data_IF_999964651627
#
_entry.id   IF_999964651627
#
_cell.length_a   1.000
_cell.length_b   1.000
_cell.length_c   1.000
_cell.angle_alpha   90.00
_cell.angle_beta   90.00
_cell.angle_gamma   90.00
#
_symmetry.space_group_name_H-M   'P 1'
#
loop_
_entity.id
_entity.type
_entity.pdbx_description
1 polymer ?
#
# COMPACT_ATOMS: atom_id res chain seq x y z
N UNK A 1 17.16 -3.74 -11.79
CA UNK A 1 16.60 -4.05 -10.74
C UNK A 1 17.30 -5.00 -9.60
N UNK A 2 17.01 -6.25 -10.50
CA UNK A 2 17.91 -7.58 -9.52
C UNK A 2 19.43 -7.42 -8.58
N UNK A 3 20.27 -6.81 -10.19
CA UNK A 3 21.67 -6.24 -9.41
C UNK A 3 21.77 -5.27 -8.39
N UNK A 4 20.85 -4.36 -8.34
CA UNK A 4 20.73 -3.64 -7.57
C UNK A 4 20.48 -3.87 -6.01
N UNK A 5 19.38 -4.70 -5.89
CA UNK A 5 18.87 -5.43 -4.95
C UNK A 5 20.33 -6.29 -4.27
N UNK A 6 21.11 -7.17 -5.10
CA UNK A 6 22.24 -7.61 -4.84
C UNK A 6 23.25 -6.89 -4.18
N UNK A 7 23.33 -5.96 -4.96
CA UNK A 7 24.47 -4.82 -4.08
C UNK A 7 24.16 -4.36 -2.82
N UNK A 8 22.86 -3.94 -2.96
CA UNK A 8 21.92 -3.49 -2.00
C UNK A 8 22.25 -4.06 -0.48
N UNK A 9 22.24 -5.60 -0.33
CA UNK A 9 22.41 -6.32 1.11
C UNK A 9 23.75 -6.47 1.84
N UNK A 10 24.59 -6.20 1.25
CA UNK A 10 25.78 -6.11 1.85
C UNK A 10 26.06 -4.45 2.33
N UNK A 11 25.37 -3.77 1.46
CA UNK A 11 25.82 -1.85 2.48
C UNK A 11 24.65 -2.07 3.30
N UNK A 12 23.35 -2.84 3.42
CA UNK A 12 22.38 -2.89 4.49
C UNK A 12 23.15 -3.44 5.76
N UNK A 13 23.45 -4.37 5.98
CA UNK A 13 23.99 -5.12 6.26
C UNK A 13 25.26 -5.25 7.62
N UNK A 14 26.28 -4.09 6.95
CA UNK A 14 27.13 -3.31 7.37
C UNK A 14 26.34 -2.12 8.36
N UNK A 15 25.88 -1.50 7.77
CA UNK A 15 24.82 -0.33 8.11
C UNK A 15 24.89 -0.71 9.52
N UNK A 16 23.30 -1.61 9.48
CA UNK A 16 23.22 -1.89 10.52
C UNK A 16 23.99 -2.69 11.90
N UNK A 17 25.00 -3.14 11.17
CA UNK A 17 26.15 -4.67 12.25
C UNK A 17 26.69 -2.95 13.16
N UNK A 18 26.92 -1.93 12.25
CA UNK A 18 27.80 -0.75 12.73
C UNK A 18 26.90 -0.16 13.68
N UNK A 19 25.48 0.19 13.25
CA UNK A 19 24.86 1.38 13.87
C UNK A 19 23.95 0.69 14.92
N UNK A 20 23.96 -0.45 14.57
CA UNK A 20 22.91 -1.38 15.98
C UNK A 20 23.71 -2.51 16.92
N UNK A 21 25.02 -2.37 16.64
CA UNK A 21 25.76 -3.15 16.80
C UNK A 21 25.48 -3.13 18.94
N UNK A 22 24.97 -2.07 19.74
CA UNK A 22 24.57 -1.71 20.81
C UNK A 22 23.48 -2.41 21.09
N UNK A 23 22.48 -2.83 20.69
CA UNK A 23 21.38 -3.50 20.85
C UNK A 23 21.25 -5.30 19.73
N UNK A 24 22.65 -5.65 19.74
CA UNK A 24 22.59 -7.08 19.09
C UNK A 24 22.03 -7.61 18.15
N UNK A 25 21.88 -6.15 17.32
CA UNK A 25 20.97 -6.50 15.99
C UNK A 25 21.15 -7.82 15.11
N UNK A 26 22.72 -8.15 15.18
CA UNK A 26 23.13 -9.33 14.55
C UNK A 26 21.92 -10.73 14.94
N UNK A 27 21.38 -10.99 16.05
CA UNK A 27 20.10 -12.04 16.43
C UNK A 27 19.11 -11.89 15.35
N UNK A 28 18.56 -11.07 14.93
CA UNK A 28 17.59 -11.02 13.76
C UNK A 28 17.58 -10.36 13.16
N UNK A 29 18.89 -10.08 12.76
CA UNK A 29 19.54 -9.23 11.35
C UNK A 29 18.96 -10.45 10.15
N UNK A 30 18.92 -11.62 10.03
CA UNK A 30 18.46 -12.46 8.92
C UNK A 30 16.74 -11.75 8.53
N UNK A 31 16.13 -12.06 9.90
CA UNK A 31 14.80 -11.68 9.86
C UNK A 31 14.55 -10.33 8.95
N UNK A 32 15.07 -9.38 9.71
CA UNK A 32 14.95 -8.11 9.48
C UNK A 32 15.12 -7.81 8.10
N UNK A 33 16.89 -8.48 7.31
CA UNK A 33 17.09 -8.25 6.07
C UNK A 33 15.72 -9.21 5.33
N UNK A 34 15.37 -10.67 5.15
CA UNK A 34 14.39 -11.01 4.42
C UNK A 34 12.90 -10.01 4.58
N UNK A 35 12.38 -9.09 5.77
CA UNK A 35 11.31 -8.36 5.53
C UNK A 35 11.87 -7.04 4.78
N UNK A 36 12.83 -6.37 4.61
CA UNK A 36 12.73 -5.37 3.76
C UNK A 36 13.34 -5.84 2.16
N UNK A 37 13.71 -7.11 1.98
CA UNK A 37 13.31 -7.77 0.67
C UNK A 37 12.46 -7.76 0.33
N UNK A 38 11.14 -8.71 1.18
CA UNK A 38 10.31 -8.58 0.76
C UNK A 38 8.91 -7.66 0.31
N UNK A 39 10.06 -6.37 1.30
CA UNK A 39 9.26 -5.15 0.86
C UNK A 39 9.67 -4.44 -0.62
N UNK A 40 10.85 -4.75 -0.71
CA UNK A 40 11.27 -4.24 -1.97
C UNK A 40 11.14 -5.09 -3.27
N UNK A 41 10.95 -6.46 -2.94
CA UNK A 41 9.77 -7.31 -3.91
C UNK A 41 8.62 -6.99 -4.31
N UNK A 42 7.61 -6.42 -3.07
CA UNK A 42 6.76 -6.04 -3.36
C UNK A 42 6.09 -4.59 -3.96
N UNK A 43 7.45 -3.60 -3.61
CA UNK A 43 7.52 -2.33 -4.28
C UNK A 43 7.68 -2.73 -5.96
N UNK A 44 9.03 -3.55 -6.02
CA UNK A 44 9.59 -4.02 -7.51
C UNK A 44 8.46 -4.36 -8.44
N UNK A 45 7.60 -5.44 -8.16
CA UNK A 45 6.99 -5.91 -8.87
C UNK A 45 6.18 -5.13 -8.92
N UNK A 46 5.49 -3.96 -8.10
CA UNK A 46 4.05 -2.96 -8.24
C UNK A 46 4.75 -1.85 -9.29
N UNK A 47 6.37 -1.80 -9.31
CA UNK A 47 6.52 -0.73 -10.52
C UNK A 47 6.19 -1.77 -11.98
N UNK A 48 6.60 -2.32 -11.75
CA UNK A 48 5.89 -3.34 -13.25
C UNK A 48 4.58 -3.11 -13.79
N UNK A 49 3.59 -2.77 -13.22
CA UNK A 49 2.81 -2.43 -13.08
C UNK A 49 2.13 -0.69 -13.29
N UNK A 50 2.93 -0.01 -13.13
CA UNK A 50 2.46 1.48 -12.88
C UNK A 50 3.48 2.55 -13.44
N UNK A 51 4.15 2.77 -14.13
CA UNK A 51 5.33 3.76 -14.51
C UNK A 51 4.88 4.20 -16.00
N UNK A 52 4.26 4.84 -16.58
CA UNK A 52 3.95 5.48 -17.69
C UNK A 52 5.45 6.67 -17.50
N UNK A 53 5.99 6.18 -18.48
CA UNK A 53 7.43 7.21 -18.18
C UNK A 53 7.28 9.34 -18.10
N UNK A 54 7.26 10.04 -17.19
CA UNK A 54 7.64 11.53 -16.73
C UNK A 54 7.73 11.71 -15.82
N UNK A 55 8.07 12.45 -14.83
CA UNK A 55 8.54 13.73 -13.96
C UNK A 55 7.62 13.14 -12.79
N UNK A 56 7.86 13.36 -11.96
CA UNK A 56 8.20 14.02 -9.79
C UNK A 56 6.85 13.80 -9.75
N UNK A 57 6.41 12.50 -8.50
CA UNK A 57 5.65 12.72 -7.60
C UNK A 57 4.18 11.69 -7.76
N UNK A 58 4.51 11.16 -8.41
CA UNK A 58 2.97 10.76 -9.52
C UNK A 58 2.67 8.83 -8.13
N UNK A 59 3.44 8.02 -8.10
CA UNK A 59 3.13 7.02 -7.89
C UNK A 59 3.42 6.12 -6.63
N UNK A 60 3.57 6.92 -5.39
CA UNK A 60 3.12 6.53 -4.47
C UNK A 60 1.63 6.82 -3.83
N UNK A 61 0.48 6.67 -4.60
CA UNK A 61 -0.66 6.68 -4.07
C UNK A 61 -1.16 6.05 -2.61
N UNK A 62 -0.20 7.16 -1.67
CA UNK A 62 -0.93 7.09 -0.48
C UNK A 62 -1.91 8.69 -0.81
N UNK A 63 -3.56 7.36 -0.84
CA UNK A 63 -4.55 8.21 -1.33
C UNK A 63 -4.71 9.24 -0.92
N UNK A 64 -5.82 10.58 -1.19
CA UNK A 64 -5.50 12.24 -0.67
C UNK A 64 -7.18 11.88 0.00
N UNK A 65 -6.83 11.99 1.27
CA UNK A 65 -8.22 11.83 2.27
C UNK A 65 -7.80 11.48 3.87
N UNK A 66 -6.61 12.61 4.19
CA UNK A 66 -6.35 12.44 5.72
C UNK A 66 -7.34 13.21 6.48
N UNK A 67 -8.05 12.62 7.01
CA UNK A 67 -8.95 13.20 8.54
C UNK A 67 -8.31 12.27 9.62
N UNK A 68 -8.42 12.62 10.57
CA UNK A 68 -7.56 11.90 12.08
C UNK A 68 -8.60 10.60 12.42
N UNK A 69 -7.84 9.53 12.15
CA UNK A 69 -7.86 8.11 12.51
C UNK A 69 -8.73 7.04 11.58
N UNK A 70 -8.91 7.47 10.39
CA UNK A 70 -9.75 6.42 9.70
C UNK A 70 -8.34 6.02 8.15
N UNK A 71 -7.62 4.58 8.45
CA UNK A 71 -7.06 4.02 8.00
C UNK A 71 -7.33 4.06 6.19
N UNK A 72 -7.06 4.75 5.16
CA UNK A 72 -7.47 4.65 4.17
C UNK A 72 -6.31 4.19 3.08
N UNK A 73 -6.57 3.86 2.33
CA UNK A 73 -5.38 3.58 1.06
C UNK A 73 -5.01 1.70 0.51
N UNK A 74 -5.84 1.41 -0.48
CA UNK A 74 -5.47 0.40 -1.64
C UNK A 74 -4.10 0.47 -2.49
N UNK A 75 -2.96 0.67 -1.57
CA UNK A 75 -1.92 1.39 -2.14
C UNK A 75 -1.03 0.17 -1.54
N UNK A 76 0.84 0.40 -2.21
CA UNK A 76 1.95 0.01 -1.96
C UNK A 76 1.73 -0.16 -0.28
N UNK A 77 1.59 0.85 0.29
CA UNK A 77 1.61 1.13 1.83
C UNK A 77 1.24 0.51 2.66
N UNK A 78 -0.40 0.22 1.83
CA UNK A 78 -1.28 -0.89 2.93
C UNK A 78 -0.51 -2.52 2.58
N UNK A 79 0.36 -2.86 1.28
CA UNK A 79 0.57 -4.38 1.18
C UNK A 79 1.66 -4.19 1.91
N UNK A 80 3.01 -3.52 2.37
CA UNK A 80 4.13 -3.19 3.29
C UNK A 80 3.71 -3.23 4.34
N UNK A 81 2.36 -2.34 5.14
CA UNK A 81 2.11 -1.90 6.26
C UNK A 81 1.70 -3.38 6.97
N UNK A 82 0.50 -4.47 6.03
CA UNK A 82 0.23 -5.60 5.89
C UNK A 82 1.24 -6.80 6.93
N UNK A 83 2.15 -6.30 5.61
CA UNK A 83 3.23 -7.75 5.79
C UNK A 83 3.48 -7.70 7.45
N UNK A 84 4.15 -6.15 7.56
CA UNK A 84 4.57 -5.67 8.59
C UNK A 84 4.06 -6.10 9.92
N UNK A 85 2.72 -4.82 9.78
CA UNK A 85 1.87 -5.25 10.92
C UNK A 85 1.26 -6.62 11.24
N UNK A 86 0.93 -7.17 10.70
CA UNK A 86 0.16 -7.86 10.47
C UNK A 86 0.99 -9.88 10.58
N UNK A 87 1.75 -9.99 9.64
CA UNK A 87 2.75 -10.98 9.17
C UNK A 87 3.38 -10.67 10.13
N UNK A 88 4.21 -10.31 10.98
CA UNK A 88 5.06 -10.16 12.61
C UNK A 88 4.10 -9.92 13.90
N UNK A 89 2.83 -9.58 13.89
CA UNK A 89 2.28 -9.59 14.58
C UNK A 89 1.82 -8.03 15.58
N UNK A 90 2.44 -7.16 14.78
CA UNK A 90 3.12 -5.79 15.70
C UNK A 90 1.85 -4.81 15.22
N UNK A 91 0.09 -5.52 15.29
CA UNK A 91 -0.75 -4.19 14.77
C UNK A 91 -0.63 -3.20 15.89
N UNK A 92 0.17 -3.40 17.25
CA UNK A 92 -0.52 -2.66 18.44
C UNK A 92 0.77 -1.05 17.68
N UNK A 93 1.80 -1.16 17.13
CA UNK A 93 2.17 -0.18 16.54
C UNK A 93 2.21 0.59 15.71
N UNK A 94 0.50 -0.15 14.59
CA UNK A 94 0.37 0.34 13.52
C UNK A 94 0.41 2.29 13.48
N UNK A 95 -0.28 2.61 14.45
CA UNK A 95 -0.34 4.23 14.38
C UNK A 95 0.94 5.19 14.09
N UNK A 96 1.62 4.63 15.07
CA UNK A 96 3.59 5.04 14.94
C UNK A 96 4.02 4.86 13.51
N UNK A 97 3.96 3.53 13.47
CA UNK A 97 4.74 3.12 12.12
C UNK A 97 4.00 3.80 10.76
N UNK A 98 3.10 3.90 10.49
CA UNK A 98 1.85 4.65 9.41
C UNK A 98 2.48 6.03 9.48
N UNK A 99 2.75 6.46 10.74
CA UNK A 99 3.18 7.77 10.39
C UNK A 99 4.13 8.60 9.64
N UNK A 100 5.18 7.34 10.01
CA UNK A 100 6.79 7.72 9.22
C UNK A 100 6.95 6.77 7.87
N UNK A 101 5.49 5.82 7.81
CA UNK A 101 6.21 4.83 6.57
C UNK A 101 5.84 5.28 5.01
N UNK A 102 5.49 6.85 4.77
CA UNK A 102 5.52 7.19 3.18
C UNK A 102 6.90 7.55 2.99
N UNK A 103 7.38 8.61 4.21
CA UNK A 103 8.97 8.57 3.79
C UNK A 103 9.74 7.09 3.19
N UNK A 104 10.00 6.23 4.05
CA UNK A 104 10.90 5.18 3.71
C UNK A 104 10.53 5.08 2.52
N UNK A 105 9.15 4.42 2.15
CA UNK A 105 8.35 4.03 1.12
C UNK A 105 8.69 5.13 -0.32
N UNK A 106 9.44 6.58 -0.09
CA UNK A 106 9.74 7.31 -1.11
C UNK A 106 10.81 7.13 -1.56
N UNK A 107 12.04 6.83 -0.50
CA UNK A 107 13.40 6.63 -0.39
C UNK A 107 13.78 5.16 -1.15
N UNK A 108 13.20 4.34 -0.76
CA UNK A 108 13.16 2.92 -1.64
C UNK A 108 12.40 2.73 -3.01
N UNK A 109 11.41 3.84 -3.22
CA UNK A 109 11.16 3.94 -4.67
C UNK A 109 11.93 4.58 -5.49
N UNK A 110 12.37 5.97 -5.06
CA UNK A 110 13.09 6.37 -6.24
C UNK A 110 14.33 5.44 -6.09
N UNK A 111 15.16 4.60 -5.52
CA UNK A 111 16.43 3.11 -5.39
C UNK A 111 15.40 2.66 -6.81
N UNK A 112 14.69 1.79 -6.40
CA UNK A 112 14.00 1.14 -7.27
C UNK A 112 13.85 1.54 -8.85
N UNK A 113 12.99 3.05 -9.26
CA UNK A 113 12.97 3.91 -10.50
C UNK A 113 14.60 4.19 -11.02
N UNK A 114 15.92 4.25 -10.15
CA UNK A 114 17.38 4.70 -10.89
C UNK A 114 17.54 3.59 -11.28
N UNK A 115 17.21 1.87 -10.54
CA UNK A 115 17.57 0.77 -10.81
C UNK A 115 17.07 0.25 -12.12
N UNK A 116 15.68 0.96 -12.15
CA UNK A 116 14.76 0.61 -13.44
C UNK A 116 15.07 1.31 -14.74
N UNK A 117 15.47 2.75 -14.95
CA UNK A 117 15.78 3.46 -15.85
C UNK A 117 17.48 3.37 -16.34
N UNK A 118 17.79 2.66 -15.30
CA UNK A 118 19.78 2.63 -15.26
C UNK A 118 20.04 2.08 -17.09
N UNK A 119 19.57 1.30 -18.02
CA UNK A 119 19.83 1.61 -18.91
C UNK A 119 19.15 2.38 -20.07
N UNK A 120 18.58 3.32 -19.64
CA UNK A 120 18.07 4.45 -20.24
C UNK A 120 18.46 5.19 -21.01
N UNK A 121 18.45 5.65 -22.05
CA UNK A 121 19.16 6.42 -22.97
C UNK A 121 20.71 6.19 -23.38
N UNK A 122 20.97 4.91 -23.12
CA UNK A 122 22.59 4.13 -23.20
C UNK A 122 22.77 2.89 -23.80
N UNK A 123 23.70 3.10 -24.59
CA UNK A 123 23.88 1.69 -25.51
C UNK A 123 24.17 0.92 -25.05
N UNK A 124 23.13 -0.49 -25.71
CA UNK A 124 23.44 -1.95 -25.00
C UNK A 124 24.90 -2.11 -24.59
N UNK A 125 24.54 -3.48 -23.40
CA UNK A 125 26.42 -3.73 -23.26
C UNK A 125 26.91 -4.55 -24.45
N UNK A 126 28.20 -4.17 -24.60
CA UNK A 126 28.89 -4.46 -25.52
C UNK A 126 28.81 -3.48 -27.55
N UNK A 127 28.23 -3.05 -27.08
CA UNK A 127 27.52 -2.33 -28.45
C UNK A 127 28.38 -0.83 -28.30
N UNK A 128 28.61 -0.58 -27.71
CA UNK A 128 29.44 0.86 -27.21
C UNK A 128 31.46 0.36 -27.01
N UNK A 129 31.85 0.38 -28.00
CA UNK A 129 33.64 0.06 -27.99
C UNK A 129 34.11 0.57 -27.37
N UNK A 130 33.79 2.06 -26.70
CA UNK A 130 34.47 2.55 -25.63
C UNK A 130 34.16 2.12 -23.87
N UNK A 131 33.16 1.05 -23.72
CA UNK A 131 32.71 1.28 -22.46
C UNK A 131 31.93 1.98 -21.56
N UNK A 132 31.78 2.90 -22.12
CA UNK A 132 31.10 4.12 -21.24
C UNK A 132 29.74 3.59 -21.36
N UNK A 133 28.73 3.45 -22.05
CA UNK A 133 27.90 2.41 -21.82
C UNK A 133 27.29 2.05 -20.52
N UNK A 134 28.66 0.93 -20.39
CA UNK A 134 28.31 -0.17 -19.32
C UNK A 134 28.73 0.13 -17.99
N UNK A 135 30.02 1.15 -18.08
CA UNK A 135 30.52 2.31 -16.97
C UNK A 135 29.01 3.19 -16.22
N UNK A 136 28.61 3.82 -17.40
CA UNK A 136 27.31 4.72 -16.73
C UNK A 136 26.20 3.37 -16.17
N UNK A 137 25.91 2.20 -16.45
CA UNK A 137 24.73 1.34 -15.91
C UNK A 137 25.23 0.99 -15.22
N UNK A 138 26.54 0.51 -14.80
CA UNK A 138 27.02 0.39 -13.39
C UNK A 138 26.89 1.02 -12.20
N UNK A 139 27.19 2.33 -12.64
CA UNK A 139 27.11 3.52 -11.20
C UNK A 139 25.67 4.06 -11.11
N UNK A 140 24.89 3.86 -12.19
CA UNK A 140 23.40 4.03 -11.51
C UNK A 140 22.83 2.89 -10.79
N UNK A 141 23.51 1.84 -10.89
CA UNK A 141 23.28 0.53 -10.15
C UNK A 141 23.60 0.82 -9.12
N UNK A 142 25.07 0.98 -9.29
CA UNK A 142 25.70 1.33 -7.38
C UNK A 142 24.88 2.30 -7.04
N UNK A 143 24.27 3.68 -7.20
CA UNK A 143 23.77 4.23 -6.81
C UNK A 143 22.64 3.97 -6.20
N UNK A 144 21.80 3.22 -7.03
CA UNK A 144 20.27 2.49 -6.38
C UNK A 144 20.39 1.58 -5.21
N UNK A 145 21.53 0.85 -6.01
CA UNK A 145 22.12 0.30 -4.52
C UNK A 145 21.89 0.66 -3.29
N UNK A 146 22.65 1.92 -3.17
CA UNK A 146 23.17 2.43 -2.28
C UNK A 146 21.57 3.15 -1.90
N UNK A 147 20.65 3.96 -2.14
CA UNK A 147 19.13 4.47 -2.15
C UNK A 147 18.22 3.45 -1.58
N UNK A 148 18.51 1.93 -2.42
CA UNK A 148 17.48 0.93 -1.62
C UNK A 148 18.48 0.72 -0.10
N UNK A 149 19.29 0.34 -0.14
CA UNK A 149 20.21 0.34 1.38
C UNK A 149 19.52 1.21 2.31
N UNK A 150 19.82 2.19 1.89
CA UNK A 150 19.12 3.97 2.71
C UNK A 150 17.59 3.59 2.83
N UNK A 151 16.87 3.34 2.11
CA UNK A 151 15.60 3.03 2.76
C UNK A 151 15.25 1.61 3.18
N UNK A 152 15.86 1.20 2.94
CA UNK A 152 15.40 -0.17 3.96
C UNK A 152 16.33 -0.13 5.42
N UNK A 153 17.34 0.39 5.13
CA UNK A 153 17.41 0.79 6.78
C UNK A 153 16.79 1.77 7.24
N UNK A 154 15.94 3.01 7.02
CA UNK A 154 14.76 3.75 7.36
C UNK A 154 14.07 2.70 7.80
N UNK A 155 13.06 1.67 6.78
CA UNK A 155 12.15 1.14 7.49
C UNK A 155 12.26 0.60 8.21
N UNK A 156 13.78 -0.22 9.18
CA UNK A 156 14.01 -1.01 10.16
C UNK A 156 14.41 0.31 10.99
N UNK A 157 14.32 1.40 10.94
CA UNK A 157 14.94 2.40 11.88
C UNK A 157 13.15 3.28 12.35
N UNK A 158 11.86 2.79 11.02
CA UNK A 158 10.93 3.25 11.52
C UNK A 158 10.11 1.97 12.55
N UNK A 159 10.62 0.87 12.19
CA UNK A 159 9.95 -0.12 12.81
C UNK A 159 10.52 -0.45 14.01
N UNK A 160 11.94 0.18 14.64
CA UNK A 160 12.27 0.21 15.83
C UNK A 160 12.01 1.06 16.87
N UNK A 161 11.47 2.48 16.28
CA UNK A 161 11.31 3.57 16.65
C UNK A 161 9.62 3.59 17.07
N UNK A 162 8.82 2.92 15.84
CA UNK A 162 7.34 2.40 16.23
C UNK A 162 7.02 1.51 17.51
N UNK A 163 7.86 0.45 17.45
CA UNK A 163 7.84 -0.42 18.54
C UNK A 163 8.44 0.26 20.19
N UNK A 164 9.67 1.08 20.33
CA UNK A 164 10.06 1.89 21.34
C UNK A 164 8.67 3.17 21.86
N UNK A 165 8.34 3.67 20.74
CA UNK A 165 7.14 5.06 20.67
C UNK A 165 5.86 3.98 21.74
N UNK A 166 5.46 3.15 21.00
CA UNK A 166 4.62 2.24 21.82
C UNK A 166 4.67 1.84 23.14
N UNK A 167 5.96 1.36 23.66
CA UNK A 167 6.25 0.88 24.45
C UNK A 167 6.76 1.91 25.79
N UNK A 168 7.23 3.17 25.38
CA UNK A 168 6.82 4.19 25.93
C UNK A 168 6.10 4.96 26.03
N UNK A 169 4.59 5.33 25.21
CA UNK A 169 3.67 6.08 24.82
C UNK A 169 2.26 5.32 25.00
N UNK A 170 2.14 4.15 24.32
CA UNK A 170 1.27 3.05 24.94
C UNK A 170 0.01 4.01 23.12
N UNK A 171 -0.77 2.62 23.45
CA UNK A 171 -1.24 2.44 22.52
C UNK A 171 -2.60 4.36 21.97
N UNK A 172 -2.46 4.87 21.17
CA UNK A 172 -2.88 5.78 20.76
C UNK A 172 -4.44 5.59 20.40
N UNK A 173 -5.39 5.66 21.16
CA UNK A 173 -7.03 5.71 20.63
C UNK A 173 -7.54 6.51 20.14
N UNK A 174 -7.96 7.48 19.57
CA UNK A 174 -9.35 8.64 19.73
C UNK A 174 -8.47 9.76 20.79
N UNK A 175 -6.64 9.83 20.28
CA UNK A 175 -6.43 11.51 20.88
C UNK A 175 -6.55 11.45 22.42
N UNK A 176 -6.65 10.02 22.65
CA UNK A 176 -6.75 9.74 24.69
C UNK A 176 -5.36 8.22 24.32
N UNK A 177 -4.25 8.79 25.06
CA UNK A 177 -3.29 8.06 25.45
C UNK A 177 -3.33 6.60 26.00
N UNK A 178 -4.14 5.43 25.36
CA UNK A 178 -4.81 3.88 26.05
C UNK A 178 -3.88 3.50 26.64
N UNK A 179 -3.54 3.57 27.88
CA UNK A 179 -3.27 2.33 28.94
C UNK A 179 -2.64 2.95 30.16
N UNK A 180 -2.65 3.04 31.23
CA UNK A 180 -2.29 3.25 32.77
C UNK A 180 -1.49 1.76 32.96
N UNK A 181 -1.54 1.06 31.89
CA UNK A 181 -0.22 -0.21 31.96
C UNK A 181 1.22 0.18 31.98
N UNK A 182 2.36 -0.41 32.88
CA UNK A 182 3.22 0.20 32.99
C UNK A 182 4.10 -0.16 31.62
N UNK A 183 5.37 0.45 31.39
CA UNK A 183 5.96 0.30 30.20
C UNK A 183 6.27 -1.22 30.33
N UNK A 184 6.76 -2.42 31.47
CA UNK A 184 7.10 -3.77 30.82
C UNK A 184 5.62 -4.43 30.35
N UNK A 185 4.86 -4.19 30.81
CA UNK A 185 3.18 -5.03 30.31
C UNK A 185 2.65 -4.49 29.08
N UNK A 186 3.19 -3.03 28.72
CA UNK A 186 2.84 -2.88 27.33
C UNK A 186 4.01 -3.60 26.34
N UNK A 187 5.64 -4.13 26.68
CA UNK A 187 6.42 -4.84 25.89
C UNK A 187 5.77 -6.15 26.20
N UNK A 188 6.05 -6.84 27.07
CA UNK A 188 5.04 -8.21 27.37
C UNK A 188 3.94 -8.01 26.70
N UNK A 189 2.99 -7.76 26.09
CA UNK A 189 2.20 -7.61 25.40
C UNK A 189 2.23 -7.86 23.64
N UNK A 190 3.21 -6.70 23.73
CA UNK A 190 3.81 -7.05 22.20
C UNK A 190 4.97 -7.87 21.90
N UNK A 191 5.25 -8.57 23.01
CA UNK A 191 6.08 -9.69 22.81
C UNK A 191 5.29 -10.87 22.40
N UNK A 192 3.66 -11.07 22.92
CA UNK A 192 3.26 -11.98 22.75
C UNK A 192 2.48 -11.94 21.80
N UNK A 193 2.19 -10.83 21.44
CA UNK A 193 1.08 -10.39 19.84
C UNK A 193 2.20 -10.98 18.54
N UNK A 194 3.58 -10.61 19.10
CA UNK A 194 4.78 -11.10 17.57
C UNK A 194 4.52 -12.44 17.11
N UNK A 195 4.83 -12.88 15.96
CA UNK A 195 4.38 -14.06 15.05
C UNK A 195 5.75 -14.43 15.48
N UNK A 196 7.15 -13.51 15.10
CA UNK A 196 7.93 -14.13 15.52
C UNK A 196 9.15 -14.16 16.44
N UNK A 197 9.13 -15.39 17.12
CA UNK A 197 10.02 -15.47 18.28
C UNK A 197 11.27 -15.38 18.67
N UNK A 198 11.94 -14.88 17.40
CA UNK A 198 13.06 -14.37 17.50
C UNK A 198 13.18 -12.99 18.05
N UNK A 199 12.40 -12.17 17.05
CA UNK A 199 12.26 -10.88 17.75
C UNK A 199 11.64 -10.71 18.62
N UNK A 200 11.13 -11.58 18.98
CA UNK A 200 10.16 -11.43 20.55
C UNK A 200 11.34 -11.55 21.59
N UNK A 201 11.86 -12.54 21.59
CA UNK A 201 12.87 -12.78 22.33
C UNK A 201 14.07 -12.19 22.45
N UNK A 202 14.52 -11.80 21.21
CA UNK A 202 15.25 -10.48 21.02
C UNK A 202 15.07 -9.09 21.82
N UNK A 203 13.88 -8.65 21.24
CA UNK A 203 13.42 -7.65 22.30
C UNK A 203 12.90 -7.62 23.61
N UNK A 204 12.79 -8.61 24.34
CA UNK A 204 12.65 -9.16 25.67
C UNK A 204 14.26 -8.86 26.41
N UNK A 205 15.11 -9.08 25.50
CA UNK A 205 16.28 -8.94 26.05
C UNK A 205 17.11 -7.52 26.00
N UNK A 206 16.88 -6.68 25.09
CA UNK A 206 17.33 -5.54 24.34
C UNK A 206 16.45 -4.67 24.56
N UNK A 207 15.23 -4.88 25.35
CA UNK A 207 14.37 -3.85 25.69
C UNK A 207 14.77 -2.27 26.68
N UNK A 208 15.59 -2.70 27.50
CA UNK A 208 16.12 -1.21 28.13
C UNK A 208 17.63 -0.71 27.03
N UNK A 209 18.00 -1.38 26.57
CA UNK A 209 19.19 -1.03 25.88
C UNK A 209 17.63 -0.40 24.75
N UNK A 210 17.36 -0.42 23.91
CA UNK A 210 16.16 0.25 23.29
C UNK A 210 15.94 1.19 23.58
N UNK A 211 15.44 0.89 24.70
CA UNK A 211 14.72 1.94 25.68
C UNK A 211 15.67 3.31 25.63
N UNK A 212 16.53 2.58 25.87
CA UNK A 212 18.37 4.09 26.35
C UNK A 212 18.43 4.68 25.08
N UNK A 213 18.29 4.19 24.13
CA UNK A 213 19.13 4.70 22.87
C UNK A 213 17.99 5.89 22.65
N UNK A 214 19.19 7.10 21.98
CA UNK A 214 18.34 8.08 21.92
C UNK A 214 17.78 9.10 20.35
N UNK A 215 18.22 7.98 19.36
CA UNK A 215 17.94 8.32 18.08
C UNK A 215 16.65 7.25 17.99
N UNK A 216 16.35 6.62 19.44
CA UNK A 216 14.80 5.71 19.13
C UNK A 216 14.17 6.45 20.32
N UNK A 217 14.18 7.53 20.54
CA UNK A 217 13.57 8.50 21.59
C UNK A 217 13.03 9.45 20.66
N UNK A 218 13.23 10.05 19.86
CA UNK A 218 13.04 10.88 19.03
C UNK A 218 12.11 10.86 18.14
N UNK A 219 11.20 11.21 17.62
CA UNK A 219 10.38 11.36 16.58
C UNK A 219 9.36 12.13 16.66
N UNK A 220 9.31 13.45 17.37
CA UNK A 220 8.11 14.79 17.38
C UNK A 220 8.59 15.47 15.94
N UNK A 221 7.72 15.47 14.91
CA UNK A 221 7.39 16.37 14.05
C UNK A 221 8.20 17.38 14.33
N UNK A 222 8.93 17.86 13.67
CA UNK A 222 9.71 19.70 13.61
C UNK A 222 8.15 20.36 13.01
N UNK A 223 8.04 21.30 14.06
CA UNK A 223 6.68 22.19 13.80
C UNK A 223 7.10 23.05 12.39
N UNK A 224 6.71 22.42 11.30
CA UNK A 224 6.70 23.38 9.90
C UNK A 224 6.56 25.01 10.27
N UNK A 225 7.45 26.00 10.65
CA UNK A 225 7.62 26.90 10.86
C UNK A 225 6.42 27.42 9.20
N UNK A 226 5.35 28.04 9.76
CA UNK A 226 4.38 28.83 8.78
C UNK A 226 5.25 30.31 8.61
N UNK A 227 5.80 30.68 7.61
CA UNK A 227 5.87 31.84 6.87
C UNK A 227 4.57 31.95 6.00
N UNK A 228 3.67 32.50 6.68
CA UNK A 228 2.56 33.59 6.24
C UNK A 228 1.67 33.85 7.29
N UNK A 229 1.83 35.33 7.88
CA UNK A 229 0.39 35.73 8.47
C UNK A 229 -0.43 35.71 7.20
N UNK A 230 -1.50 36.02 8.09
CA UNK A 230 -2.72 36.84 8.42
C UNK A 230 -3.68 36.93 8.96
N UNK A 231 -4.68 37.27 10.24
CA UNK A 231 -5.45 37.61 10.63
C UNK A 231 -6.65 36.21 11.00
N UNK A 232 -6.49 36.31 12.13
CA UNK A 232 -8.04 36.01 13.11
C UNK A 232 -8.40 37.62 13.15
N UNK A 233 -9.72 37.50 13.78
CA UNK A 233 -10.59 36.62 14.65
C UNK A 233 -12.09 36.95 14.54
N UNK A 234 -13.27 36.25 15.20
CA UNK A 234 -13.41 35.75 16.40
C UNK A 234 -14.34 34.52 17.05
N UNK A 235 -14.18 34.55 18.07
CA UNK A 235 -14.77 33.44 18.83
C UNK A 235 -16.14 33.26 19.24
N UNK A 236 -16.76 31.89 19.81
CA UNK A 236 -17.48 31.77 20.76
C UNK A 236 -19.14 31.06 20.37
N UNK A 237 -19.50 29.87 21.53
CA UNK A 237 -19.17 29.28 21.91
C UNK A 237 -20.47 27.96 22.22
N UNK A 238 -20.12 26.73 22.39
CA UNK A 238 -20.48 25.82 22.19
C UNK A 238 -21.37 25.50 23.99
N UNK A 239 -22.51 24.96 23.54
CA UNK A 239 -23.17 24.64 24.22
C UNK A 239 -23.43 23.33 25.19
N UNK A 240 -23.15 23.09 26.96
CA UNK A 240 -22.95 21.86 27.14
C UNK A 240 -24.23 21.00 27.05
N UNK A 241 -24.27 19.10 27.26
CA UNK A 241 -24.46 18.81 28.43
C UNK A 241 -26.52 18.75 28.45
N UNK A 242 -27.10 17.34 28.06
CA UNK A 242 -27.54 16.35 29.51
C UNK A 242 -28.24 15.47 28.86
N UNK A 243 -28.53 14.15 29.66
CA UNK A 243 -28.02 12.90 29.34
C UNK A 243 -28.79 11.37 28.95
N UNK A 244 -28.98 10.74 28.71
CA UNK A 244 -29.72 9.47 29.38
C UNK A 244 -30.23 8.46 27.84
N UNK A 245 -29.91 7.45 27.60
CA UNK A 245 -30.60 6.21 26.97
C UNK A 245 -29.27 4.72 27.09
N UNK A 246 -29.94 3.69 28.10
CA UNK A 246 -29.60 2.92 28.18
C UNK A 246 -28.67 2.06 27.78
N UNK A 247 -27.75 1.29 28.30
CA UNK A 247 -26.87 -0.31 28.01
C UNK A 247 -28.42 -1.38 27.52
N UNK A 248 -28.13 -1.80 26.14
CA UNK A 248 -28.68 -3.17 26.46
C UNK A 248 -27.67 -3.73 25.70
N UNK A 249 -27.12 -4.91 26.13
CA UNK A 249 -26.28 -6.28 26.03
C UNK A 249 -27.12 -7.35 25.03
N UNK A 250 -26.30 -7.18 23.96
CA UNK A 250 -27.15 -8.55 23.10
C UNK A 250 -25.40 -9.07 22.80
N UNK A 251 -25.46 -10.35 23.44
CA UNK A 251 -24.32 -11.29 23.57
C UNK A 251 -25.23 -12.07 22.16
N UNK A 252 -23.97 -12.17 20.71
CA UNK A 252 -24.45 -12.60 20.00
C UNK A 252 -22.89 -13.36 19.07
N UNK A 253 -22.00 -14.49 19.53
CA UNK A 253 -21.67 -15.36 19.09
C UNK A 253 -19.95 -14.55 18.11
N UNK A 254 -19.41 -15.19 18.86
CA UNK A 254 -17.54 -15.24 18.35
C UNK A 254 -18.06 -16.28 16.54
N UNK A 255 -17.92 -15.52 15.53
CA UNK A 255 -17.00 -15.64 14.26
C UNK A 255 -15.86 -14.68 14.03
N UNK A 256 -14.66 -15.60 13.96
CA UNK A 256 -13.31 -15.41 13.63
C UNK A 256 -12.82 -13.82 13.58
N UNK A 257 -11.51 -14.30 14.09
CA UNK A 257 -10.50 -13.53 14.42
C UNK A 257 -9.37 -13.17 13.43
N UNK A 258 -10.18 -12.61 12.58
CA UNK A 258 -9.35 -12.43 11.15
C UNK A 258 -9.73 -10.40 10.99
N UNK A 259 -8.62 -9.62 10.80
CA UNK A 259 -8.49 -8.77 10.90
C UNK A 259 -9.66 -7.65 9.55
N UNK A 260 -10.19 -6.79 9.80
CA UNK A 260 -11.46 -6.11 9.07
C UNK A 260 -10.68 -5.78 7.23
N UNK A 261 -9.55 -5.17 7.25
CA UNK A 261 -9.31 -5.12 5.69
C UNK A 261 -9.25 -6.94 5.17
N UNK A 262 -8.75 -7.57 5.96
CA UNK A 262 -8.32 -9.10 5.52
C UNK A 262 -9.97 -9.60 5.08
N UNK A 263 -10.81 -9.59 6.08
CA UNK A 263 -12.30 -9.71 5.68
C UNK A 263 -12.75 -9.16 4.46
N UNK A 264 -12.46 -7.44 3.85
CA UNK A 264 -12.74 -6.90 3.24
C UNK A 264 -11.61 -7.77 1.76
N UNK A 265 -10.60 -7.57 1.86
CA UNK A 265 -10.21 -8.81 0.77
C UNK A 265 -10.31 -9.99 0.40
N UNK A 266 -11.07 -10.66 1.23
CA UNK A 266 -11.63 -12.22 1.47
C UNK A 266 -13.07 -11.83 0.79
N UNK A 267 -14.01 -10.80 0.98
CA UNK A 267 -15.17 -10.38 0.79
C UNK A 267 -15.41 -10.21 -1.12
N UNK A 268 -13.99 -9.44 -1.48
CA UNK A 268 -13.60 -8.84 -2.63
C UNK A 268 -13.46 -9.93 -3.71
N UNK A 269 -12.27 -11.04 -3.05
CA UNK A 269 -11.97 -12.35 -3.73
C UNK A 269 -13.32 -12.82 -4.14
N UNK A 270 -13.89 -13.14 -3.09
CA UNK A 270 -15.41 -13.86 -3.08
C UNK A 270 -16.09 -13.41 -3.95
N UNK A 271 -16.73 -12.01 -3.78
CA UNK A 271 -17.64 -11.39 -4.56
C UNK A 271 -16.81 -11.66 -6.26
N UNK A 272 -15.80 -11.26 -6.47
CA UNK A 272 -15.44 -11.57 -7.80
C UNK A 272 -15.33 -13.09 -8.11
N UNK A 273 -14.90 -14.46 -7.09
CA UNK A 273 -14.83 -15.61 -7.29
C UNK A 273 -16.87 -15.64 -7.88
N UNK A 274 -17.72 -15.39 -7.19
CA UNK A 274 -18.97 -15.43 -7.54
C UNK A 274 -19.58 -15.50 -8.49
N UNK A 275 -19.23 -13.69 -8.78
CA UNK A 275 -19.80 -13.21 -10.40
C UNK A 275 -19.15 -14.00 -11.30
N UNK A 276 -18.11 -14.37 -11.12
CA UNK A 276 -17.20 -14.59 -12.43
C UNK A 276 -17.79 -15.99 -13.15
N UNK A 277 -18.78 -16.56 -12.49
CA UNK A 277 -19.84 -17.51 -12.97
C UNK A 277 -20.90 -17.09 -14.09
N UNK A 278 -21.08 -15.85 -14.03
CA UNK A 278 -21.72 -15.42 -14.72
C UNK A 278 -21.44 -14.97 -16.43
N UNK A 279 -20.23 -15.67 -16.33
CA UNK A 279 -19.71 -14.46 -17.61
C UNK A 279 -19.05 -15.66 -18.15
N UNK A 280 -18.29 -15.27 -19.19
CA UNK A 280 -17.92 -17.00 -20.23
C UNK A 280 -16.44 -16.93 -20.57
N UNK A 281 -15.95 -15.75 -20.41
CA UNK A 281 -14.46 -15.12 -20.33
C UNK A 281 -13.95 -14.80 -18.92
N UNK A 282 -13.07 -14.84 -18.34
CA UNK A 282 -12.90 -14.57 -16.96
C UNK A 282 -11.20 -14.07 -16.80
N UNK A 283 -10.76 -13.17 -16.01
CA UNK A 283 -9.69 -13.39 -16.01
C UNK A 283 -8.71 -12.87 -17.15
N UNK A 284 -8.87 -12.22 -17.99
CA UNK A 284 -8.67 -11.73 -19.78
C UNK A 284 -8.14 -10.94 -18.99
N UNK A 285 -6.83 -11.19 -19.84
CA UNK A 285 -5.31 -10.51 -20.27
C UNK A 285 -5.83 -9.13 -21.34
N UNK A 286 -5.71 -8.11 -21.04
CA UNK A 286 -5.62 -7.11 -22.44
C UNK A 286 -3.88 -6.30 -22.10
N UNK A 287 -3.59 -6.23 -23.16
CA UNK A 287 -1.88 -5.87 -23.91
C UNK A 287 -2.27 -4.12 -23.38
N UNK A 288 -0.95 -3.85 -22.44
CA UNK A 288 -1.10 -2.91 -22.32
C UNK A 288 -0.75 -1.84 -23.57
N UNK A 289 -1.03 -0.68 -23.87
CA UNK A 289 -0.51 0.11 -24.63
C UNK A 289 0.38 0.64 -24.68
N UNK A 290 1.42 0.33 -23.96
CA UNK A 290 2.46 0.43 -23.79
C UNK A 290 3.79 -0.36 -24.50
N UNK A 291 2.90 -1.88 -25.20
CA UNK A 291 3.23 -3.32 -25.42
C UNK A 291 4.70 -3.82 -24.32
N UNK A 292 4.26 -3.55 -23.00
CA UNK A 292 4.99 -4.49 -21.88
C UNK A 292 3.83 -5.26 -20.96
N UNK A 293 3.34 -6.15 -21.24
CA UNK A 293 2.73 -6.81 -20.28
C UNK A 293 0.94 -6.62 -20.40
N UNK A 294 0.37 -7.35 -19.53
CA UNK A 294 -0.80 -7.64 -19.56
C UNK A 294 -1.65 -6.45 -18.64
N UNK A 295 -2.68 -6.22 -18.31
CA UNK A 295 -3.48 -5.51 -17.26
C UNK A 295 -4.67 -7.36 -17.73
N UNK A 296 -4.92 -7.51 -16.02
CA UNK A 296 -6.28 -8.24 -15.61
C UNK A 296 -7.32 -7.80 -16.08
N UNK A 297 -8.63 -8.28 -16.80
CA UNK A 297 -9.75 -7.89 -16.85
C UNK A 297 -10.57 -8.65 -15.66
N UNK A 298 -11.76 -8.40 -15.00
CA UNK A 298 -12.44 -9.79 -14.22
C UNK A 298 -13.10 -10.79 -14.70
N UNK A 299 -13.89 -10.16 -15.88
CA UNK A 299 -15.01 -10.46 -16.79
C UNK A 299 -14.26 -9.78 -18.24
N UNK A 300 -15.36 -10.86 -19.31
CA UNK A 300 -15.77 -10.47 -20.52
C UNK A 300 -16.35 -11.20 -21.24
N UNK A 301 -17.90 -10.41 -21.99
CA UNK A 301 -18.72 -11.50 -22.50
C UNK A 301 -19.01 -10.55 -24.29
N UNK A 302 -18.26 -11.44 -25.48
CA UNK A 302 -17.91 -11.15 -26.55
C UNK A 302 -19.05 -10.78 -26.92
N UNK A 303 -20.40 -11.79 -26.72
CA UNK A 303 -21.38 -11.82 -27.28
C UNK A 303 -22.95 -10.48 -26.89
N UNK A 304 -22.69 -10.23 -25.86
CA UNK A 304 -23.16 -8.94 -25.17
C UNK A 304 -22.23 -7.24 -25.44
N UNK A 305 -21.14 -7.69 -25.49
CA UNK A 305 -20.14 -6.45 -25.70
C UNK A 305 -19.90 -5.83 -24.35
N UNK A 306 -19.78 -7.16 -23.12
CA UNK A 306 -19.21 -6.80 -22.17
C UNK A 306 -18.09 -6.56 -21.40
N UNK A 307 -17.44 -5.77 -21.00
CA UNK A 307 -16.51 -5.40 -20.33
C UNK A 307 -16.29 -4.76 -19.22
N UNK A 308 -16.14 -6.13 -17.79
CA UNK A 308 -16.66 -5.57 -16.57
C UNK A 308 -14.95 -6.00 -15.50
N UNK A 309 -15.66 -4.72 -14.78
CA UNK A 309 -14.45 -4.57 -13.91
C UNK A 309 -15.22 -4.41 -12.45
N UNK A 310 -14.85 -5.34 -11.52
CA UNK A 310 -15.79 -5.58 -10.21
C UNK A 310 -15.19 -4.67 -9.41
N UNK A 311 -16.14 -4.13 -8.58
CA UNK A 311 -15.44 -3.14 -7.23
C UNK A 311 -16.45 -3.16 -5.96
N UNK A 312 -15.98 -3.85 -5.08
CA UNK A 312 -16.73 -4.25 -4.26
C UNK A 312 -16.88 -3.53 -3.36
N UNK A 313 -18.10 -1.68 -3.36
CA UNK A 313 -18.05 -0.50 -2.65
C UNK A 313 -19.67 0.02 -2.73
N UNK A 314 -19.58 0.63 -1.63
CA UNK A 314 -20.93 1.27 -1.93
C UNK A 314 -20.41 2.68 -1.76
N UNK A 315 -21.13 3.55 -2.95
CA UNK A 315 -20.49 4.87 -3.56
C UNK A 315 -21.50 5.68 -2.75
N UNK A 316 -22.22 5.45 -2.41
CA UNK A 316 -22.97 6.38 -1.25
C UNK A 316 -21.89 6.45 0.27
N UNK A 317 -20.91 5.41 0.16
CA UNK A 317 -19.84 5.33 1.27
C UNK A 317 -18.14 6.21 1.57
N UNK A 318 -18.38 6.35 0.21
CA UNK A 318 -16.98 6.73 -0.81
C UNK A 318 -17.07 8.13 -0.84
N UNK A 319 -15.74 8.95 -1.04
CA UNK A 319 -15.74 9.93 -1.52
C UNK A 319 -15.90 9.68 -3.04
N UNK A 320 -16.09 11.13 -3.82
CA UNK A 320 -16.46 11.55 -5.11
C UNK A 320 -14.91 11.17 -5.85
N UNK A 321 -13.76 11.56 -5.09
CA UNK A 321 -12.28 11.51 -6.00
C UNK A 321 -12.40 9.85 -6.04
N UNK A 322 -12.73 9.20 -4.82
CA UNK A 322 -12.01 8.00 -5.00
C UNK A 322 -13.40 7.15 -6.06
N UNK A 323 -14.25 7.41 -6.34
CA UNK A 323 -15.29 7.26 -7.02
C UNK A 323 -14.62 7.14 -9.10
N UNK A 324 -14.25 8.61 -8.91
CA UNK A 324 -13.56 8.78 -10.11
C UNK A 324 -12.40 8.57 -10.08
N UNK A 325 -11.63 7.58 -9.46
CA UNK A 325 -10.21 6.86 -9.80
C UNK A 325 -10.95 5.44 -10.42
N UNK A 326 -12.16 5.35 -9.95
CA UNK A 326 -12.45 3.70 -9.99
C UNK A 326 -12.73 4.17 -11.68
N UNK A 327 -13.62 4.85 -12.06
CA UNK A 327 -13.73 5.15 -13.29
C UNK A 327 -12.65 5.64 -14.46
N UNK A 328 -11.85 6.23 -14.02
CA UNK A 328 -10.75 6.56 -14.60
C UNK A 328 -9.50 5.42 -15.04
N UNK A 329 -9.44 4.31 -13.58
CA UNK A 329 -8.66 3.10 -13.82
C UNK A 329 -9.41 2.34 -14.93
N UNK A 330 -10.26 1.94 -15.27
CA UNK A 330 -11.78 1.36 -16.23
C UNK A 330 -11.29 1.67 -17.45
N UNK A 331 -11.43 2.95 -17.60
CA UNK A 331 -11.11 3.32 -19.32
C UNK A 331 -9.49 3.23 -19.75
N UNK A 332 -8.87 3.84 -18.24
CA UNK A 332 -7.47 3.59 -19.09
C UNK A 332 -7.00 2.39 -19.09
N UNK A 333 -7.49 1.41 -18.20
CA UNK A 333 -6.98 -0.20 -18.42
C UNK A 333 -7.33 -0.56 -19.55
N UNK A 334 -8.58 -0.46 -19.99
CA UNK A 334 -9.44 -1.60 -20.64
C UNK A 334 -10.11 -0.49 -21.77
N UNK A 335 -9.52 0.44 -22.25
CA UNK A 335 -10.04 1.01 -23.91
C UNK A 335 -10.62 0.65 -24.64
N UNK A 336 -11.67 0.73 -25.39
CA UNK A 336 -12.67 -0.23 -25.90
C UNK A 336 -11.43 0.07 -27.65
N UNK A 337 -10.96 -1.26 -28.49
CA UNK A 337 -10.35 -1.49 -29.20
C UNK A 337 -8.63 -2.18 -28.64
N UNK A 338 -8.67 -2.21 -27.09
CA UNK A 338 -7.50 -2.32 -26.73
C UNK A 338 -7.47 -4.20 -27.17
N UNK A 339 -5.90 -4.60 -27.61
CA UNK A 339 -5.57 -5.95 -27.91
C UNK A 339 -6.08 -7.20 -26.78
N UNK A 340 -6.30 -7.81 -26.60
CA UNK A 340 -6.36 -9.04 -26.06
C UNK A 340 -5.28 -9.92 -26.17
N UNK A 341 -4.39 -10.34 -25.37
CA UNK A 341 -3.28 -11.17 -25.15
C UNK A 341 -3.06 -11.98 -25.68
N UNK A 342 -2.11 -12.44 -26.64
CA UNK A 342 -1.84 -13.78 -26.75
C UNK A 342 -1.37 -14.50 -25.96
N UNK A 343 -1.75 -15.12 -25.06
CA UNK A 343 -1.58 -15.95 -23.89
C UNK A 343 -2.64 -17.16 -23.87
N UNK A 344 -1.68 -18.56 -23.25
CA UNK A 344 -2.31 -19.48 -23.83
C UNK A 344 -4.17 -19.57 -22.33
N UNK A 345 -4.20 -19.32 -21.85
CA UNK A 345 -5.66 -18.87 -21.04
C UNK A 345 -6.39 -17.88 -21.90
N UNK A 346 -6.45 -16.73 -22.29
CA UNK A 346 -7.08 -16.32 -23.30
C UNK A 346 -7.64 -17.26 -24.85
N UNK A 347 -7.24 -17.96 -25.14
CA UNK A 347 -7.77 -19.27 -25.48
C UNK A 347 -8.34 -18.73 -27.02
N UNK A 348 -9.33 -18.75 -27.40
CA UNK A 348 -10.15 -17.82 -29.14
C UNK A 348 -9.99 -16.71 -28.74
N UNK A 349 -10.09 -15.88 -27.67
CA UNK A 349 -9.62 -14.50 -27.74
C UNK A 349 -7.98 -13.78 -27.78
N UNK A 350 -7.51 -14.82 -28.32
CA UNK A 350 -5.71 -14.21 -28.37
C UNK A 350 -6.35 -13.33 -29.36
N UNK A 351 -5.44 -12.23 -29.22
CA UNK A 351 -5.10 -11.31 -30.73
C UNK A 351 -6.63 -10.69 -31.02
N UNK A 352 -7.62 -11.09 -30.43
CA UNK A 352 -8.75 -9.95 -30.53
C UNK A 352 -9.02 -8.69 -30.19
N UNK A 353 -9.79 -7.94 -30.69
CA UNK A 353 -9.95 -6.57 -30.36
C UNK A 353 -11.26 -6.90 -29.01
N UNK A 354 -10.56 -6.25 -27.87
CA UNK A 354 -12.07 -5.63 -26.88
C UNK A 354 -12.74 -4.96 -27.36
N UNK A 355 -14.11 -5.37 -26.99
CA UNK A 355 -15.05 -4.56 -27.87
C UNK A 355 -16.24 -4.86 -27.13
N UNK A 356 -17.16 -3.45 -26.58
CA UNK A 356 -18.03 -3.43 -26.13
C UNK A 356 -17.87 -1.95 -24.90
N UNK A 357 -19.28 -2.23 -24.16
CA UNK A 357 -18.97 -1.14 -22.91
C UNK A 357 -18.36 -1.49 -21.78
N UNK A 358 -18.03 -0.88 -21.25
CA UNK A 358 -17.38 -0.90 -19.98
C UNK A 358 -17.91 -0.59 -18.89
N UNK A 359 -18.04 -1.66 -17.83
CA UNK A 359 -19.25 -1.51 -16.71
C UNK A 359 -18.24 -1.86 -15.39
N UNK A 360 -18.67 -1.04 -14.77
CA UNK A 360 -18.17 -1.07 -13.33
C UNK A 360 -19.33 -1.97 -12.34
N UNK A 361 -18.46 -3.21 -12.38
CA UNK A 361 -19.96 -4.36 -11.44
C UNK A 361 -19.89 -4.16 -10.34
N UNK A 362 -21.12 -3.92 -9.58
CA UNK A 362 -21.24 -3.35 -8.03
C UNK A 362 -22.01 -4.49 -7.06
N UNK A 363 -22.01 -4.36 -6.28
CA UNK A 363 -23.08 -4.35 -5.19
C UNK A 363 -24.40 -3.86 -5.08
N UNK A 364 -25.49 -4.47 -4.68
CA UNK A 364 -26.92 -3.49 -4.88
C UNK A 364 -26.33 -2.23 -3.76
N UNK A 365 -26.67 -1.36 -4.31
CA UNK A 365 -26.41 0.28 -3.61
C UNK A 365 -27.29 0.44 -2.37
N UNK A 366 -27.51 0.78 -1.85
CA UNK A 366 -28.02 0.65 -0.10
C UNK A 366 -28.62 2.31 0.01
N UNK A 367 -27.66 3.20 -0.88
CA UNK A 367 -27.82 4.84 -0.53
C UNK A 367 -27.45 5.02 -2.10
N UNK A 368 -27.85 6.28 -2.02
CA UNK A 368 -28.41 6.92 -3.11
C UNK A 368 -26.67 7.46 -3.64
N UNK A 369 -26.20 7.03 -5.04
CA UNK A 369 -25.27 7.27 -5.56
C UNK A 369 -25.23 8.77 -5.54
N UNK A 370 -23.88 9.30 -4.89
CA UNK A 370 -24.27 10.95 -5.91
C UNK A 370 -24.17 11.35 -7.17
N UNK A 371 -25.41 12.29 -7.82
CA UNK A 371 -25.29 12.32 -9.19
C UNK A 371 -23.95 12.77 -9.77
N UNK A 372 -22.89 13.95 -8.87
CA UNK A 372 -21.71 14.13 -9.72
C UNK A 372 -20.70 12.35 -10.47
N UNK A 373 -20.96 11.58 -9.18
CA UNK A 373 -20.28 10.28 -9.88
C UNK A 373 -21.15 9.62 -10.73
N UNK A 374 -22.68 9.54 -11.09
CA UNK A 374 -22.83 9.02 -11.93
C UNK A 374 -22.68 9.76 -13.51
N UNK A 375 -22.94 11.60 -13.49
CA UNK A 375 -22.46 11.93 -14.53
C UNK A 375 -20.94 11.97 -14.98
N UNK A 376 -19.77 11.36 -14.22
CA UNK A 376 -18.43 11.21 -14.47
C UNK A 376 -18.38 10.16 -15.16
N UNK A 377 -19.17 8.66 -14.88
CA UNK A 377 -18.82 7.69 -15.33
C UNK A 377 -19.89 7.80 -16.94
N UNK A 378 -21.14 8.51 -17.25
CA UNK A 378 -21.78 8.88 -18.02
C UNK A 378 -20.53 9.30 -19.17
N UNK A 379 -20.16 10.60 -18.55
CA UNK A 379 -18.97 11.17 -19.15
C UNK A 379 -17.91 10.38 -19.83
N UNK A 380 -17.38 9.45 -19.08
CA UNK A 380 -15.97 8.70 -19.32
C UNK A 380 -16.83 7.35 -20.29
N UNK A 381 -17.88 7.10 -20.46
CA UNK A 381 -18.64 6.00 -20.84
C UNK A 381 -18.80 5.03 -20.44
N UNK A 382 -18.39 4.91 -18.86
CA UNK A 382 -18.93 3.55 -17.98
C UNK A 382 -20.53 4.00 -17.47
N UNK A 383 -20.68 2.52 -17.13
CA UNK A 383 -22.01 1.98 -16.73
C UNK A 383 -21.63 1.41 -15.38
N UNK A 384 -21.94 2.04 -14.51
CA UNK A 384 -22.25 1.72 -12.89
C UNK A 384 -23.24 0.68 -12.76
N UNK A 385 -23.19 -1.03 -12.76
CA UNK A 385 -24.09 -1.66 -13.09
C UNK A 385 -24.15 -2.44 -11.59
N UNK A 386 -24.91 -2.73 -11.57
CA UNK A 386 -25.35 -3.89 -10.04
C UNK A 386 -25.18 -5.65 -10.28
N UNK A 387 -25.12 -6.49 -9.55
CA UNK A 387 -24.75 -7.75 -9.71
C UNK A 387 -26.80 -7.95 -10.28
N UNK A 388 -27.52 -7.16 -9.72
CA UNK A 388 -28.72 -7.74 -9.86
C UNK A 388 -29.17 -6.91 -11.71
N UNK A 389 -28.26 -6.64 -12.25
CA UNK A 389 -28.43 -5.66 -13.57
C UNK A 389 -29.17 -4.15 -13.48
N UNK A 390 -29.49 -4.10 -12.89
CA UNK A 390 -29.76 -2.25 -12.25
C UNK A 390 -28.59 -1.24 -12.73
N UNK A 391 -29.00 -0.53 -13.50
CA UNK A 391 -27.64 0.29 -14.18
C UNK A 391 -28.43 1.78 -13.24
N UNK A 392 -27.29 2.63 -12.78
CA UNK A 392 -27.47 3.33 -11.91
C UNK A 392 -27.24 4.99 -12.78
#
# INVERSE_FOLDING_TARGET
MKLAMSKSYPIIQLNLMRKWASIDITEILPVLLQLVKEVAMIMGGSVAVGTLVGGAAGSLAFGAGAVPGAIAGSGIGLQVGNLILLGMGLSAIAEYFYQGLPACLATLYEGIVTAWNAEEGVKPPGLDPTGASAWLIDERIDAAARQLAKGQEQLIMLLLTAIVTYITRGQVKAGIVGSLDGIAARSAKLQADMTNKQIAGWLARNEQKLLAHPELRRSEPSPIRGVMDTQEPPTTPSPSNRPGAKKESNDVANTSSKPEWLQRLDAGNEFNRVQSKNYPYNEVYIQRPDGNGYYRLDSYNPTTGEIISRKLTQFSKISESTAKSYINEAISKYPSGSTIANVPSSGSLAGQKLQGALILEVPPQTGIIPQTILDSADKAGVLIRDINGKVY
#
